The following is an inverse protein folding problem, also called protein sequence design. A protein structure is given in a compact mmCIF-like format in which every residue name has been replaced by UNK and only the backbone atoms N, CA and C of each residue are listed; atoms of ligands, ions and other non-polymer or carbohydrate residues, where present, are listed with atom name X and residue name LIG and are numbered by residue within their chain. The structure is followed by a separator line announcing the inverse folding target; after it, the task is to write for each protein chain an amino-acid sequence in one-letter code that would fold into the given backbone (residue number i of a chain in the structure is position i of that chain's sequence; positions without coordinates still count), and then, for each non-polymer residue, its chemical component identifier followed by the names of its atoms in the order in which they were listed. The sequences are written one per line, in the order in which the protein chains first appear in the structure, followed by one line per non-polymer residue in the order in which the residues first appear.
data_IF_853561639498
#
_entry.id   IF_853561639498
#
_cell.length_a   1.000
_cell.length_b   1.000
_cell.length_c   1.000
_cell.angle_alpha   90.00
_cell.angle_beta   90.00
_cell.angle_gamma   90.00
#
_symmetry.space_group_name_H-M   'P 1'
#
loop_
_entity.id
_entity.type
_entity.pdbx_description
1 polymer ?
#
# COMPACT_ATOMS: atom_id res chain seq x y z
N UNK A 1 9.26 -1.15 -12.49
CA UNK A 1 10.42 -0.20 -11.80
C UNK A 1 10.19 -0.36 -10.45
N UNK A 2 10.76 -1.02 -8.93
CA UNK A 2 10.13 -0.81 -7.69
C UNK A 2 10.65 0.52 -7.27
N UNK A 3 10.18 1.75 -7.68
CA UNK A 3 10.53 2.76 -7.29
C UNK A 3 9.05 2.70 -6.05
N UNK A 4 9.61 2.99 -4.52
CA UNK A 4 9.13 3.36 -3.31
C UNK A 4 8.94 4.71 -3.44
N UNK A 5 7.37 5.31 -2.95
CA UNK A 5 6.83 6.21 -2.73
C UNK A 5 6.71 7.05 -1.43
N UNK A 6 6.88 8.77 -1.32
CA UNK A 6 6.65 9.02 0.33
C UNK A 6 7.68 9.13 0.83
N UNK A 7 7.57 8.74 2.89
CA UNK A 7 8.93 9.24 3.13
C UNK A 7 10.21 8.45 3.48
N UNK A 8 11.01 8.51 3.03
CA UNK A 8 11.90 7.17 2.63
C UNK A 8 13.05 7.91 3.91
N UNK A 9 12.92 8.54 4.66
CA UNK A 9 14.33 9.29 5.59
C UNK A 9 13.93 8.02 6.52
N UNK A 10 15.56 7.33 6.64
CA UNK A 10 15.97 7.25 7.98
C UNK A 10 15.65 5.60 7.93
N UNK A 11 14.81 4.92 6.92
CA UNK A 11 15.01 3.67 6.14
C UNK A 11 16.00 2.95 5.99
N UNK A 12 16.07 2.03 6.63
CA UNK A 12 17.23 0.74 6.41
C UNK A 12 17.09 -0.08 5.17
N UNK A 13 18.75 -0.56 4.45
CA UNK A 13 18.23 -1.31 3.01
C UNK A 13 17.52 -2.30 3.07
N UNK A 14 17.82 -2.58 4.01
CA UNK A 14 16.64 -4.64 4.41
C UNK A 14 15.08 -3.82 4.15
N UNK A 15 14.83 -2.63 4.83
CA UNK A 15 13.38 -2.18 5.21
C UNK A 15 12.81 -2.15 3.45
N UNK A 16 14.05 -1.04 2.31
CA UNK A 16 13.52 -0.79 1.71
C UNK A 16 13.65 -1.83 1.01
N UNK A 17 14.44 -2.92 0.51
CA UNK A 17 14.23 -4.29 -0.11
C UNK A 17 13.02 -5.49 0.17
N UNK A 18 12.40 -4.91 1.36
CA UNK A 18 11.08 -5.43 1.57
C UNK A 18 10.16 -5.12 0.95
N UNK A 19 9.92 -3.23 1.12
CA UNK A 19 9.03 -3.02 0.59
C UNK A 19 9.03 -3.12 -0.84
N UNK A 20 10.19 -3.01 -1.83
CA UNK A 20 10.04 -3.70 -3.09
C UNK A 20 9.22 -4.70 -3.62
N UNK A 21 9.31 -5.86 -2.53
CA UNK A 21 9.50 -6.85 -2.83
C UNK A 21 7.73 -7.32 -2.62
N UNK A 22 7.04 -6.50 -2.32
CA UNK A 22 5.12 -6.02 -2.63
C UNK A 22 5.02 -5.97 -4.16
N UNK A 23 5.78 -5.30 -4.87
CA UNK A 23 5.68 -5.00 -6.28
C UNK A 23 5.73 -6.40 -6.87
N UNK A 24 6.15 -7.33 -6.15
CA UNK A 24 6.20 -9.15 -7.01
C UNK A 24 5.11 -9.55 -6.37
N UNK A 25 4.15 -9.35 -5.64
CA UNK A 25 2.75 -9.97 -4.99
C UNK A 25 1.73 -9.17 -5.91
N UNK A 26 0.45 -10.52 -6.25
CA UNK A 26 -0.07 -10.43 -7.19
C UNK A 26 -1.69 -11.41 -6.12
N UNK A 27 -2.26 -10.01 -6.02
CA UNK A 27 -3.48 -10.49 -4.99
C UNK A 27 -4.64 -10.99 -6.32
N UNK A 28 -5.46 -12.01 -5.33
CA UNK A 28 -7.33 -11.97 -6.73
C UNK A 28 -7.37 -11.13 -7.18
N UNK A 29 -8.02 -10.55 -8.29
CA UNK A 29 -8.78 -9.78 -8.49
C UNK A 29 -10.38 -9.56 -8.40
N UNK A 30 -10.54 -10.61 -7.74
CA UNK A 30 -12.36 -10.58 -7.13
C UNK A 30 -12.45 -10.33 -5.33
N UNK A 31 -11.13 -10.51 -4.65
CA UNK A 31 -10.92 -10.06 -3.47
C UNK A 31 -10.14 -8.80 -3.44
N UNK A 32 -10.57 -8.09 -2.48
CA UNK A 32 -10.00 -6.65 -1.68
C UNK A 32 -8.32 -6.75 -1.45
N UNK A 33 -8.40 -7.79 -0.84
CA UNK A 33 -6.83 -8.15 -0.01
C UNK A 33 -6.79 -9.63 0.10
N UNK A 34 -5.54 -10.34 0.49
CA UNK A 34 -5.54 -11.53 1.18
C UNK A 34 -5.19 -11.44 2.94
N UNK A 35 -5.53 -12.62 3.55
CA UNK A 35 -4.75 -12.53 5.21
C UNK A 35 -2.97 -12.34 5.02
N UNK A 36 -2.42 -13.13 4.01
CA UNK A 36 -1.36 -13.04 4.28
C UNK A 36 -0.47 -11.89 3.54
N UNK A 37 -1.33 -11.16 2.51
CA UNK A 37 -0.89 -9.39 2.42
C UNK A 37 -0.94 -8.61 2.75
N UNK A 38 -2.55 -9.15 3.97
CA UNK A 38 -2.79 -7.74 5.18
C UNK A 38 -1.70 -7.97 5.71
N UNK A 39 -1.21 -8.96 6.94
CA UNK A 39 -0.13 -9.45 7.51
C UNK A 39 1.67 -8.90 6.94
N UNK A 40 1.79 -8.93 6.08
CA UNK A 40 3.06 -8.54 5.11
C UNK A 40 2.97 -6.90 5.09
N UNK A 41 2.41 -6.47 5.02
CA UNK A 41 2.14 -4.86 5.01
C UNK A 41 1.99 -4.31 6.16
N UNK A 42 1.19 -4.98 7.10
CA UNK A 42 1.34 -4.38 8.59
C UNK A 42 2.20 -4.70 9.16
N UNK A 43 3.64 -5.75 9.20
CA UNK A 43 4.25 -6.18 9.85
C UNK A 43 5.75 -5.23 8.84
N UNK A 44 5.68 -5.28 8.20
CA UNK A 44 6.49 -3.98 7.18
C UNK A 44 6.18 -2.60 7.64
N UNK A 45 4.95 -1.97 7.72
CA UNK A 45 4.75 -1.19 8.41
C UNK A 45 4.50 -0.84 9.87
N UNK A 46 4.52 -1.95 10.70
CA UNK A 46 5.21 -1.80 12.50
C UNK A 46 6.55 -1.65 12.22
N UNK A 47 7.33 -2.51 11.45
CA UNK A 47 8.97 -2.08 11.06
C UNK A 47 9.75 -0.68 11.19
N UNK A 48 8.93 0.02 9.99
CA UNK A 48 9.57 1.19 9.49
C UNK A 48 8.87 2.13 10.90
N UNK A 49 7.89 1.64 11.43
CA UNK A 49 7.04 2.87 11.97
C UNK A 49 6.04 3.93 11.22
N UNK A 50 5.80 3.53 10.24
CA UNK A 50 5.22 4.44 9.20
C UNK A 50 4.24 3.60 8.92
N UNK A 51 2.99 4.49 8.34
CA UNK A 51 1.88 4.04 7.49
C UNK A 51 2.51 3.59 6.58
N UNK A 52 1.67 2.85 5.45
CA UNK A 52 2.10 2.17 4.17
C UNK A 52 0.79 1.76 3.11
N UNK A 53 0.91 2.69 2.04
CA UNK A 53 0.31 2.48 1.37
C UNK A 53 0.81 1.90 0.19
N UNK A 54 -0.26 0.25 -0.73
CA UNK A 54 -0.08 -0.28 -1.52
C UNK A 54 -1.17 0.23 -2.78
N UNK A 55 -0.78 0.61 -3.66
CA UNK A 55 -1.96 0.53 -4.68
C UNK A 55 -2.06 -0.46 -5.86
N UNK A 56 -2.83 -0.96 -6.38
CA UNK A 56 -3.00 -2.32 -6.87
C UNK A 56 -4.42 -2.22 -8.08
N UNK A 57 -4.28 -2.49 -9.15
CA UNK A 57 -4.66 -2.72 -10.19
C UNK A 57 -5.62 -3.59 -10.26
N UNK A 58 -6.80 -3.40 -10.98
CA UNK A 58 -8.06 -4.54 -11.40
C UNK A 58 -7.89 -5.82 -11.51
N UNK A 59 -6.66 -6.06 -12.00
CA UNK A 59 -5.79 -7.44 -12.09
C UNK A 59 -5.11 -8.07 -10.84
N UNK A 60 -4.86 -7.53 -9.90
CA UNK A 60 -4.49 -7.89 -8.93
C UNK A 60 -3.08 -7.57 -8.41
N UNK A 61 -2.30 -6.76 -9.64
CA UNK A 61 -0.53 -6.33 -9.49
C UNK A 61 -0.58 -4.78 -8.89
N UNK A 62 0.29 -5.05 -8.13
CA UNK A 62 0.64 -3.61 -7.42
C UNK A 62 1.83 -2.83 -8.10
N UNK A 63 0.74 -1.77 -8.36
CA UNK A 63 1.54 -0.64 -9.32
C UNK A 63 2.33 0.24 -8.49
N UNK A 64 2.22 0.34 -7.27
CA UNK A 64 2.83 1.53 -6.43
C UNK A 64 2.58 0.91 -5.14
N UNK A 65 4.12 1.29 -4.62
CA UNK A 65 4.48 1.09 -3.06
C UNK A 65 4.86 2.68 -2.57
N UNK A 66 4.08 3.00 -1.43
CA UNK A 66 4.27 4.19 -0.80
C UNK A 66 4.59 3.80 0.88
N UNK A 67 5.43 5.16 0.94
CA UNK A 67 5.75 5.07 2.79
C UNK A 67 4.97 6.38 3.17
N UNK A 68 3.30 6.69 4.13
CA UNK A 68 2.80 7.49 4.33
C UNK A 68 1.44 6.98 4.09
N UNK A 69 0.59 8.39 4.69
CA UNK A 69 -0.89 8.24 4.54
C UNK A 69 -1.23 7.95 2.98
N UNK A 70 -2.94 7.94 2.99
CA UNK A 70 -3.20 7.62 1.71
C UNK A 70 -3.33 9.40 0.70
N UNK A 71 -3.91 10.30 1.85
CA UNK A 71 -3.57 11.49 1.47
C UNK A 71 -2.35 12.26 1.00
N UNK A 72 -0.91 11.42 1.03
CA UNK A 72 0.45 12.23 1.53
C UNK A 72 1.03 11.09 -0.08
N UNK A 73 0.09 10.42 -0.12
CA UNK A 73 0.51 9.11 -1.56
C UNK A 73 0.33 8.67 -2.76
N UNK A 74 -1.14 9.95 -2.82
CA UNK A 74 -2.09 10.01 -3.81
C UNK A 74 -1.23 9.97 -5.03
N UNK A 75 -1.65 8.94 -5.86
CA UNK A 75 -1.24 8.55 -7.42
C UNK A 75 -1.52 10.33 -8.51
N UNK A 76 -0.55 10.87 -8.69
CA UNK A 76 -0.98 12.31 -9.20
C UNK A 76 -2.38 11.72 -10.89
N UNK A 77 -2.93 12.85 -10.77
CA UNK A 77 -4.08 12.57 -11.98
C UNK A 77 -3.52 12.13 -13.24
N UNK A 78 -2.50 12.56 -13.73
CA UNK A 78 -1.68 12.10 -14.89
C UNK A 78 -1.10 10.93 -14.61
N UNK A 79 -1.12 10.55 -13.84
CA UNK A 79 -0.19 9.08 -13.92
C UNK A 79 -1.28 7.95 -14.11
N UNK A 80 -3.01 8.40 -13.92
CA UNK A 80 -4.04 7.41 -13.63
C UNK A 80 -4.13 6.66 -14.99
N UNK A 81 -4.17 5.52 -15.47
CA UNK A 81 -4.54 4.57 -16.43
C UNK A 81 -5.85 5.13 -17.05
N UNK A 82 -6.74 5.52 -16.30
CA UNK A 82 -8.28 6.21 -16.70
C UNK A 82 -8.71 7.41 -15.86
N UNK A 83 -8.92 8.07 -16.63
CA UNK A 83 -9.55 9.39 -15.99
C UNK A 83 -10.87 10.26 -16.70
N UNK A 84 -11.96 9.93 -16.05
CA UNK A 84 -13.15 9.88 -16.93
C UNK A 84 -13.88 10.49 -15.70
N UNK A 85 -14.81 11.77 -15.81
CA UNK A 85 -15.36 12.26 -14.69
C UNK A 85 -16.66 11.13 -13.78
N UNK A 86 -16.85 10.81 -14.75
CA UNK A 86 -18.05 9.43 -14.64
C UNK A 86 -17.57 7.87 -14.28
N UNK A 87 -16.49 7.59 -14.08
CA UNK A 87 -15.63 6.49 -14.12
C UNK A 87 -14.52 6.18 -13.21
N UNK A 88 -14.56 4.85 -11.97
CA UNK A 88 -13.73 4.43 -11.57
C UNK A 88 -12.31 4.07 -12.16
N UNK A 89 -11.05 4.89 -11.63
CA UNK A 89 -9.96 5.02 -12.13
C UNK A 89 -9.66 3.20 -12.20
N UNK A 90 -10.33 2.09 -11.63
CA UNK A 90 -9.62 0.89 -11.30
C UNK A 90 -8.07 0.39 -10.79
N UNK A 91 -8.36 1.35 -9.75
CA UNK A 91 -7.31 0.81 -8.67
C UNK A 91 -7.93 1.24 -7.28
N UNK A 92 -7.27 0.18 -6.54
CA UNK A 92 -7.25 -0.18 -5.02
C UNK A 92 -6.56 0.64 -4.40
N UNK A 93 -6.14 1.31 -3.07
CA UNK A 93 -5.49 1.16 -2.13
C UNK A 93 -5.61 0.74 -0.96
N UNK A 94 -4.63 -0.17 -0.51
CA UNK A 94 -4.69 -0.92 0.65
C UNK A 94 -3.81 -0.18 1.73
N UNK A 95 -4.07 0.43 2.58
CA UNK A 95 -3.43 1.21 3.37
C UNK A 95 -3.30 0.82 5.14
N UNK A 96 -2.39 1.29 5.59
CA UNK A 96 -2.02 0.66 7.09
C UNK A 96 -2.58 1.98 8.00
N UNK A 97 -2.86 2.34 9.24
CA UNK A 97 -2.46 2.89 10.17
C UNK A 97 -2.37 2.39 11.12
N UNK A 98 -1.14 3.35 12.06
CA UNK A 98 -0.67 2.84 13.45
C UNK A 98 -1.14 3.70 14.24
N UNK A 99 -2.09 2.92 15.25
CA UNK A 99 -2.14 3.56 16.37
C UNK A 99 -1.61 2.77 17.99
N UNK A 100 -1.75 3.89 18.67
CA UNK A 100 -0.79 3.68 19.84
C UNK A 100 -1.32 2.99 21.15
N UNK A 101 -2.56 2.75 20.76
CA UNK A 101 -3.64 2.23 21.59
C UNK A 101 -3.60 0.49 21.04
N UNK A 102 -4.48 -0.13 22.05
CA UNK A 102 -4.85 -1.48 22.33
C UNK A 102 -5.86 -1.87 20.84
N UNK A 103 -6.19 -2.70 20.40
CA UNK A 103 -7.48 -2.94 19.76
C UNK A 103 -8.11 -3.32 20.64
N UNK A 104 -9.32 -2.40 20.17
CA UNK A 104 -10.44 -2.24 21.80
C UNK A 104 -11.31 -4.14 20.86
N UNK A 105 -12.18 -4.16 21.61
CA UNK A 105 -13.08 -5.92 20.85
C UNK A 105 -13.64 -5.15 20.05
N UNK A 106 -14.03 -4.03 19.50
CA UNK A 106 -15.21 -3.71 18.47
C UNK A 106 -14.08 -3.96 17.29
N UNK A 107 -12.94 -4.29 17.18
CA UNK A 107 -11.22 -4.00 16.20
C UNK A 107 -11.24 -5.14 15.71
N UNK A 108 -11.50 -6.30 16.73
CA UNK A 108 -11.59 -7.70 16.44
C UNK A 108 -12.46 -8.04 15.62
#
# INVERSE_FOLDING_TARGET
MDTIYGNLQGLKPSQLKQLKRLYHQRLPSDNLTTPEFAQRVAAISTDIQQPLCTYINRRGQVIRVAVGTPTQTKIPPLELPRYGAERLCGIRCIATQLKSETPRESTL
#
